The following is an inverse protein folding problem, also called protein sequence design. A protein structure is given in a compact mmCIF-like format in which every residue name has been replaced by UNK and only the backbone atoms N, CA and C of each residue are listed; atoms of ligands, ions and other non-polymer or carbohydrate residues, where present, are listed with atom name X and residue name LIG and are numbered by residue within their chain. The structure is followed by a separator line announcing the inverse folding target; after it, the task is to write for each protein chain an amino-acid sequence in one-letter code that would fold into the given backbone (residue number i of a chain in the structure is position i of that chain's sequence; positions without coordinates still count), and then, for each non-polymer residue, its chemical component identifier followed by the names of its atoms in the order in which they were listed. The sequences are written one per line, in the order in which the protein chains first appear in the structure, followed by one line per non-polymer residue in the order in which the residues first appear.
data_IF_843149282436
#
_entry.id   IF_843149282436
#
_cell.length_a   1.000
_cell.length_b   1.000
_cell.length_c   1.000
_cell.angle_alpha   90.00
_cell.angle_beta   90.00
_cell.angle_gamma   90.00
#
_symmetry.space_group_name_H-M   'P 1'
#
loop_
_entity.id
_entity.type
_entity.pdbx_description
1 polymer ?
#
# COMPACT_ATOMS: atom_id res chain seq x y z
N UNK A 1 -39.71 -90.12 15.04
CA UNK A 1 -40.06 -88.78 15.55
C UNK A 1 -38.87 -88.30 15.66
N UNK A 2 -38.33 -87.26 14.49
CA UNK A 2 -36.88 -86.87 14.45
C UNK A 2 -37.10 -85.32 15.10
N UNK A 3 -36.29 -85.26 16.15
CA UNK A 3 -35.83 -83.95 16.58
C UNK A 3 -34.38 -83.34 15.84
N UNK A 4 -34.69 -82.29 15.14
CA UNK A 4 -33.71 -81.57 14.80
C UNK A 4 -33.04 -80.89 15.83
N UNK A 5 -32.40 -80.55 16.29
CA UNK A 5 -30.94 -79.76 17.03
C UNK A 5 -31.00 -78.76 16.33
N UNK A 6 -31.19 -77.33 16.49
CA UNK A 6 -31.09 -76.15 16.03
C UNK A 6 -29.51 -75.34 16.59
N UNK A 7 -28.67 -75.41 16.12
CA UNK A 7 -26.98 -74.81 16.52
C UNK A 7 -27.28 -73.40 16.01
N UNK A 8 -27.10 -72.63 17.04
CA UNK A 8 -27.33 -71.40 16.87
C UNK A 8 -25.64 -70.68 17.31
N UNK A 9 -25.27 -70.57 15.86
CA UNK A 9 -23.33 -69.75 15.78
C UNK A 9 -23.85 -68.52 16.37
N UNK A 10 -23.14 -68.01 17.39
CA UNK A 10 -23.08 -66.73 17.79
C UNK A 10 -21.29 -65.80 17.20
N UNK A 11 -21.81 -65.66 15.78
CA UNK A 11 -20.78 -64.59 15.79
C UNK A 11 -20.43 -63.49 16.43
N UNK A 12 -19.25 -63.25 17.16
CA UNK A 12 -18.74 -62.19 17.35
C UNK A 12 -18.17 -61.33 16.18
N UNK A 13 -18.86 -60.66 15.90
CA UNK A 13 -18.23 -59.06 15.18
C UNK A 13 -17.60 -58.04 16.32
N UNK A 14 -16.56 -58.26 16.34
CA UNK A 14 -15.58 -57.45 16.62
C UNK A 14 -14.80 -56.21 15.77
N UNK A 15 -16.17 -55.09 15.90
CA UNK A 15 -15.79 -54.43 15.11
C UNK A 15 -14.12 -53.41 15.65
N UNK A 16 -13.63 -53.33 14.63
CA UNK A 16 -12.36 -52.54 14.92
C UNK A 16 -12.75 -51.19 14.72
N UNK A 17 -13.05 -50.18 16.10
CA UNK A 17 -13.26 -48.91 16.32
C UNK A 17 -11.73 -48.40 15.56
N UNK A 18 -11.59 -47.81 14.65
CA UNK A 18 -10.69 -47.14 13.88
C UNK A 18 -10.64 -45.96 14.35
N UNK A 19 -10.40 -45.40 15.58
CA UNK A 19 -9.99 -44.24 16.16
C UNK A 19 -9.38 -43.82 14.53
N UNK A 20 -9.73 -42.84 13.75
CA UNK A 20 -8.86 -42.32 12.97
C UNK A 20 -9.13 -40.74 14.34
N UNK A 21 -7.53 -40.51 14.55
CA UNK A 21 -6.95 -39.66 15.10
C UNK A 21 -7.30 -38.33 14.12
N UNK A 22 -8.53 -37.42 14.45
CA UNK A 22 -8.16 -36.25 13.58
C UNK A 22 -7.18 -35.49 13.26
N UNK A 23 -6.90 -35.87 12.20
CA UNK A 23 -6.03 -34.70 11.33
C UNK A 23 -6.07 -33.19 12.47
N UNK A 24 -5.20 -33.21 13.73
CA UNK A 24 -5.73 -31.39 14.26
C UNK A 24 -5.49 -30.62 12.46
N UNK A 25 -6.19 -29.82 12.35
CA UNK A 25 -5.60 -28.45 11.33
C UNK A 25 -4.98 -28.44 12.18
N UNK A 26 -3.22 -28.38 11.50
CA UNK A 26 -2.40 -27.08 12.35
C UNK A 26 -3.11 -25.69 11.81
N UNK A 27 -3.86 -24.91 13.12
CA UNK A 27 -4.13 -23.78 12.94
C UNK A 27 -3.11 -22.58 12.29
N UNK A 28 -2.69 -22.14 11.29
CA UNK A 28 -1.87 -21.34 10.36
C UNK A 28 -2.07 -20.62 11.29
N UNK A 29 -0.32 -20.23 11.83
CA UNK A 29 0.06 -19.19 12.73
C UNK A 29 -0.52 -18.06 12.12
N UNK A 30 -1.85 -17.07 13.12
CA UNK A 30 -2.04 -15.51 11.95
C UNK A 30 -0.79 -14.52 11.95
N UNK A 31 -0.98 -13.66 11.52
CA UNK A 31 0.33 -12.43 11.75
C UNK A 31 0.18 -11.84 12.86
N UNK A 32 -1.27 -12.02 13.84
CA UNK A 32 -1.09 -11.34 14.81
C UNK A 32 -0.14 -11.98 16.00
N UNK A 33 -0.36 -13.30 15.55
CA UNK A 33 0.22 -14.44 16.44
C UNK A 33 1.65 -13.92 15.97
N UNK A 34 2.30 -14.06 14.84
CA UNK A 34 3.46 -13.67 14.86
C UNK A 34 4.14 -12.40 15.64
N UNK A 35 3.46 -11.58 15.17
CA UNK A 35 3.84 -9.73 15.75
C UNK A 35 3.81 -10.05 17.16
N UNK A 36 2.91 -10.92 17.94
CA UNK A 36 2.81 -10.91 19.22
C UNK A 36 3.96 -12.10 20.12
N UNK A 37 4.33 -12.86 19.61
CA UNK A 37 5.43 -13.54 19.44
C UNK A 37 6.92 -13.06 19.48
N UNK A 38 6.99 -12.38 18.50
CA UNK A 38 8.06 -11.50 18.04
C UNK A 38 8.12 -10.02 18.89
N UNK A 39 7.38 -9.72 19.21
CA UNK A 39 6.97 -8.51 19.67
C UNK A 39 7.39 -7.42 18.96
N UNK A 40 7.10 -7.13 17.78
CA UNK A 40 7.67 -6.54 16.48
C UNK A 40 6.95 -6.35 15.85
N UNK A 41 6.32 -5.27 15.31
CA UNK A 41 5.43 -4.85 14.09
C UNK A 41 6.38 -4.80 12.76
N UNK A 42 6.22 -5.04 12.09
CA UNK A 42 7.30 -5.01 10.52
C UNK A 42 6.29 -4.25 9.44
N UNK A 43 6.86 -2.88 9.56
CA UNK A 43 5.67 -1.70 8.20
C UNK A 43 6.34 -1.65 7.12
N UNK A 44 6.49 -2.22 6.05
CA UNK A 44 6.62 -2.01 4.70
C UNK A 44 6.29 -0.44 4.31
N UNK A 45 6.77 0.49 3.83
CA UNK A 45 7.05 1.59 3.01
C UNK A 45 8.14 2.17 2.20
N UNK A 46 7.66 2.65 1.34
CA UNK A 46 8.92 3.47 -0.03
C UNK A 46 9.55 4.61 1.09
N UNK A 47 9.10 5.09 2.01
CA UNK A 47 9.79 6.30 2.63
C UNK A 47 10.01 7.31 1.49
N UNK A 48 9.22 7.50 0.65
CA UNK A 48 9.53 8.62 -0.57
C UNK A 48 8.20 9.21 -0.78
N UNK A 49 7.33 9.13 -0.14
CA UNK A 49 6.18 9.90 -0.85
C UNK A 49 5.53 10.83 0.60
N UNK A 50 6.50 12.01 0.79
CA UNK A 50 6.09 12.86 1.83
C UNK A 50 4.11 13.67 1.02
N UNK A 51 3.12 14.04 1.86
CA UNK A 51 3.67 13.83 3.68
C UNK A 51 3.24 12.27 4.07
N UNK A 52 2.81 11.35 3.10
CA UNK A 52 2.82 10.30 3.86
C UNK A 52 3.47 9.32 4.39
N UNK A 53 4.87 9.44 3.56
CA UNK A 53 6.27 8.52 4.50
C UNK A 53 7.16 9.54 3.57
N UNK A 54 8.09 9.52 4.52
CA UNK A 54 9.46 10.15 3.89
C UNK A 54 10.35 9.74 4.82
N UNK A 55 11.92 9.65 4.64
CA UNK A 55 13.02 9.18 5.64
C UNK A 55 13.57 10.89 5.38
N UNK A 56 13.99 11.15 6.84
CA UNK A 56 14.59 12.31 6.78
C UNK A 56 16.33 12.53 6.59
N UNK A 57 17.37 13.10 6.67
CA UNK A 57 17.87 13.19 6.62
C UNK A 57 19.15 12.03 7.64
N UNK A 58 18.68 12.15 8.71
CA UNK A 58 19.08 11.25 9.77
C UNK A 58 18.72 9.97 9.62
N UNK A 59 17.47 9.57 8.72
CA UNK A 59 17.39 8.38 8.20
C UNK A 59 16.01 7.61 8.87
N UNK A 60 15.86 8.40 9.54
CA UNK A 60 14.13 8.66 10.57
C UNK A 60 12.88 8.66 9.43
N UNK A 61 11.83 7.15 9.44
CA UNK A 61 10.89 7.53 8.60
C UNK A 61 10.06 7.90 9.30
N UNK A 62 9.40 8.96 8.48
CA UNK A 62 8.76 9.85 9.41
C UNK A 62 7.42 10.66 8.55
N UNK A 63 6.18 11.14 9.09
CA UNK A 63 4.89 10.92 8.33
C UNK A 63 3.33 10.96 8.89
N UNK A 64 2.36 10.74 7.44
CA UNK A 64 0.60 10.25 8.30
C UNK A 64 1.08 9.11 8.42
N UNK A 65 1.50 8.10 7.60
CA UNK A 65 1.25 7.01 7.69
C UNK A 65 2.46 6.08 9.21
N UNK A 66 3.77 6.87 8.94
CA UNK A 66 4.75 6.33 10.10
C UNK A 66 3.89 6.75 11.37
N UNK A 67 3.19 7.89 11.52
CA UNK A 67 2.39 8.38 12.84
C UNK A 67 1.02 7.10 13.03
N UNK A 68 0.77 6.62 12.22
CA UNK A 68 -0.22 6.12 11.95
C UNK A 68 -0.23 4.60 12.71
N UNK A 69 1.54 4.22 12.35
CA UNK A 69 1.98 2.63 12.60
C UNK A 69 2.04 2.82 14.22
N UNK A 70 2.80 3.69 14.56
CA UNK A 70 3.49 4.25 16.21
C UNK A 70 2.33 4.00 16.87
N UNK A 71 0.90 4.02 16.51
CA UNK A 71 -0.49 4.63 16.85
C UNK A 71 -0.69 2.79 17.12
N UNK A 72 -0.45 1.90 16.14
CA UNK A 72 -0.58 0.62 16.11
C UNK A 72 -0.03 -0.51 16.66
N UNK A 73 1.74 0.07 16.81
CA UNK A 73 2.21 -0.99 17.52
C UNK A 73 1.95 -0.73 18.93
N UNK A 74 2.11 0.84 19.52
CA UNK A 74 1.11 0.97 20.65
C UNK A 74 0.10 0.23 21.49
N UNK A 75 -0.77 -0.01 20.29
CA UNK A 75 -2.08 -1.19 20.80
C UNK A 75 -2.10 -1.49 20.47
N UNK A 76 -0.85 -2.51 19.66
CA UNK A 76 -0.35 -3.80 19.49
C UNK A 76 0.41 -4.74 21.17
N UNK A 77 1.38 -3.52 21.96
CA UNK A 77 2.25 -3.55 22.89
C UNK A 77 3.47 -4.16 22.53
N UNK A 78 3.64 -3.81 21.22
CA UNK A 78 5.00 -4.18 20.28
C UNK A 78 5.86 -3.11 20.26
N UNK A 79 7.15 -3.65 19.32
CA UNK A 79 7.89 -2.32 19.12
C UNK A 79 7.36 -1.85 17.30
N UNK A 80 7.89 -0.92 16.74
CA UNK A 80 7.71 -0.66 15.15
C UNK A 80 8.70 -1.13 14.70
N UNK A 81 8.91 -1.45 13.74
CA UNK A 81 10.01 -1.41 12.81
C UNK A 81 9.61 -1.48 10.98
N UNK A 82 10.41 -0.43 10.68
CA UNK A 82 10.11 -0.03 9.23
C UNK A 82 11.06 -0.70 7.98
N UNK A 83 10.35 -1.53 7.10
CA UNK A 83 11.10 -2.33 6.15
C UNK A 83 10.93 -1.25 4.81
N UNK A 84 12.05 -0.14 4.87
CA UNK A 84 12.00 0.96 3.54
C UNK A 84 12.60 0.14 2.51
N UNK A 85 11.79 -0.20 0.97
CA UNK A 85 12.39 -0.34 0.11
C UNK A 85 11.45 -0.03 -1.15
N UNK A 86 11.97 0.13 -2.35
CA UNK A 86 11.13 0.44 -3.37
C UNK A 86 10.14 0.30 -3.72
N UNK A 87 9.01 1.25 -3.89
CA UNK A 87 8.29 0.90 -4.49
C UNK A 87 6.76 -0.46 -4.68
N UNK A 88 7.84 -0.88 -5.76
CA UNK A 88 7.44 -1.96 -6.67
C UNK A 88 7.96 -3.23 -5.41
N UNK A 89 8.76 -3.15 -5.06
CA UNK A 89 9.28 -4.40 -4.28
C UNK A 89 8.19 -4.84 -2.72
N UNK A 90 7.16 -3.69 -2.58
CA UNK A 90 6.28 -3.81 -1.10
C UNK A 90 5.42 -4.80 -1.44
N UNK A 91 4.37 -5.08 -2.32
CA UNK A 91 3.68 -6.51 -2.38
C UNK A 91 4.38 -7.49 -2.57
N UNK A 92 5.35 -7.91 -3.23
CA UNK A 92 5.99 -9.75 -3.12
C UNK A 92 6.77 -9.25 -1.68
N UNK A 93 7.16 -8.21 -1.18
CA UNK A 93 7.75 -8.51 0.36
C UNK A 93 6.31 -8.92 1.23
N UNK A 94 5.28 -8.63 0.89
CA UNK A 94 4.30 -8.40 1.68
C UNK A 94 3.67 -10.04 1.57
N UNK A 95 3.25 -10.70 0.31
CA UNK A 95 3.31 -11.92 0.20
C UNK A 95 3.71 -12.63 0.47
N UNK A 96 5.42 -12.60 0.55
CA UNK A 96 6.71 -13.23 1.24
C UNK A 96 6.48 -13.43 2.65
N UNK A 97 5.81 -12.52 2.97
CA UNK A 97 5.85 -12.34 4.89
C UNK A 97 6.96 -11.84 5.47
N UNK A 98 8.09 -10.90 4.60
CA UNK A 98 9.02 -10.01 4.95
C UNK A 98 8.70 -9.00 5.89
N UNK A 99 7.62 -8.73 5.44
CA UNK A 99 6.77 -7.56 6.18
C UNK A 99 5.15 -7.89 6.52
N UNK A 100 4.75 -7.20 7.73
CA UNK A 100 3.22 -7.73 8.39
C UNK A 100 2.20 -6.98 7.47
N UNK A 101 2.59 -5.50 7.35
CA UNK A 101 1.53 -5.12 6.58
C UNK A 101 2.26 -3.78 5.38
N UNK A 102 1.82 -2.96 5.20
CA UNK A 102 2.31 -2.30 3.81
C UNK A 102 1.48 -0.90 4.02
N UNK A 103 2.12 0.39 4.58
CA UNK A 103 1.81 1.74 4.73
C UNK A 103 2.88 2.59 3.70
N UNK A 104 2.20 2.72 2.90
CA UNK A 104 2.87 3.35 1.73
C UNK A 104 2.15 3.89 0.29
N UNK A 105 1.38 5.16 0.63
CA UNK A 105 0.24 5.49 -0.10
C UNK A 105 -0.44 4.41 -1.46
N UNK A 106 -0.76 3.30 -0.72
CA UNK A 106 -0.93 2.58 -1.87
C UNK A 106 -2.38 2.12 -1.95
N UNK A 107 -2.93 2.39 -3.47
CA UNK A 107 -3.85 2.79 -4.01
C UNK A 107 -4.62 1.01 -3.57
N UNK A 108 -5.66 1.19 -3.32
CA UNK A 108 -6.95 -0.28 -3.09
C UNK A 108 -7.15 0.03 -4.78
N UNK A 109 -6.84 -1.54 -5.47
CA UNK A 109 -7.23 -1.86 -6.82
C UNK A 109 -7.58 -3.66 -6.82
N UNK A 110 -8.58 -3.38 -7.76
CA UNK A 110 -9.47 -4.99 -8.06
C UNK A 110 -8.07 -5.67 -8.07
N UNK A 111 -7.17 -5.30 -9.11
CA UNK A 111 -5.61 -6.20 -9.15
C UNK A 111 -4.93 -6.64 -8.25
N UNK A 112 -4.87 -5.58 -7.24
CA UNK A 112 -3.93 -6.01 -5.70
C UNK A 112 -4.74 -6.56 -4.92
N UNK A 113 -5.74 -6.44 -4.78
CA UNK A 113 -7.19 -7.29 -3.97
C UNK A 113 -7.03 -8.79 -4.09
N UNK A 114 -6.47 -8.79 -5.63
CA UNK A 114 -6.58 -10.53 -5.85
C UNK A 114 -5.33 -11.35 -5.16
N UNK A 115 -4.62 -10.60 -4.31
CA UNK A 115 -3.15 -11.14 -3.81
C UNK A 115 -3.77 -10.28 -2.69
N UNK A 116 -4.17 -9.53 -1.98
CA UNK A 116 -3.72 -8.99 -0.39
C UNK A 116 -5.43 -8.20 -0.07
N UNK A 117 -5.27 -8.30 1.08
CA UNK A 117 -6.64 -7.94 1.52
C UNK A 117 -6.49 -6.29 1.84
N UNK A 118 -6.90 -5.09 1.69
CA UNK A 118 -7.20 -3.53 1.82
C UNK A 118 -7.91 -3.50 3.35
N UNK A 119 -7.58 -2.90 4.17
CA UNK A 119 -8.69 -1.99 4.64
C UNK A 119 -8.66 -0.46 4.89
N UNK A 120 -9.51 0.22 4.83
CA UNK A 120 -9.55 1.50 4.39
C UNK A 120 -10.56 2.06 3.67
N UNK A 121 -10.53 2.88 2.66
CA UNK A 121 -9.77 4.26 2.60
C UNK A 121 -9.18 5.11 3.70
N UNK A 122 -8.19 5.39 4.44
CA UNK A 122 -7.72 6.00 4.93
C UNK A 122 -7.14 7.83 4.71
N UNK A 123 -7.38 7.85 3.38
CA UNK A 123 -7.32 8.68 2.11
C UNK A 123 -7.75 8.92 0.73
N UNK A 124 -7.96 9.97 0.36
CA UNK A 124 -8.42 9.62 -0.75
C UNK A 124 -7.50 10.79 -2.06
N UNK A 125 -6.83 10.20 -2.82
CA UNK A 125 -6.41 10.54 -3.31
C UNK A 125 -6.65 10.72 -5.17
N UNK A 126 -5.73 11.06 -6.03
CA UNK A 126 -5.74 11.05 -7.54
C UNK A 126 -4.86 11.12 -8.27
N UNK A 127 -4.85 11.00 -9.50
CA UNK A 127 -3.77 11.60 -10.65
C UNK A 127 -3.84 12.69 -11.05
N UNK A 128 -2.63 12.92 -11.17
CA UNK A 128 -1.83 14.31 -11.48
C UNK A 128 -0.83 13.98 -12.15
N UNK A 129 -0.25 15.62 -12.63
CA UNK A 129 0.85 15.40 -13.32
C UNK A 129 1.53 16.53 -12.93
N UNK A 130 3.37 16.58 -13.53
CA UNK A 130 4.11 17.62 -12.82
C UNK A 130 4.82 17.71 -14.56
N UNK A 131 5.12 19.38 -14.79
CA UNK A 131 5.66 19.34 -15.79
C UNK A 131 6.11 21.27 -15.98
N UNK A 132 7.16 21.17 -16.83
CA UNK A 132 7.41 22.45 -17.58
C UNK A 132 7.15 22.99 -18.32
N UNK A 133 6.45 22.14 -19.26
CA UNK A 133 6.02 22.94 -20.67
C UNK A 133 4.67 23.05 -20.44
N UNK A 134 4.83 24.36 -20.69
CA UNK A 134 3.02 25.77 -20.53
C UNK A 134 1.81 24.63 -21.09
N UNK A 135 2.13 24.19 -22.68
CA UNK A 135 1.37 23.66 -23.62
C UNK A 135 0.61 22.32 -23.06
N UNK A 136 1.18 21.57 -22.18
CA UNK A 136 0.99 20.43 -21.48
C UNK A 136 0.06 20.32 -20.29
N UNK A 137 1.05 21.58 -19.65
CA UNK A 137 -0.11 22.27 -18.25
C UNK A 137 -1.62 22.83 -18.81
N UNK A 138 -2.07 22.73 -20.21
CA UNK A 138 -3.07 23.64 -20.39
C UNK A 138 -4.04 22.47 -20.97
N UNK A 139 -3.68 21.68 -21.71
CA UNK A 139 -4.37 20.55 -22.15
C UNK A 139 -5.80 20.24 -21.26
N UNK A 140 -7.15 19.69 -21.80
CA UNK A 140 -8.05 19.30 -20.93
C UNK A 140 -7.61 17.88 -21.25
N UNK A 141 -7.68 17.14 -22.17
CA UNK A 141 -7.65 15.30 -22.13
C UNK A 141 -6.49 15.01 -22.22
N UNK A 142 -5.74 13.69 -21.64
CA UNK A 142 -4.84 13.04 -21.85
C UNK A 142 -4.41 12.44 -23.65
N UNK A 143 -5.37 12.30 -24.16
CA UNK A 143 -5.45 11.79 -25.71
C UNK A 143 -4.36 13.39 -26.35
N UNK A 144 -4.47 14.64 -25.83
CA UNK A 144 -3.60 15.41 -26.51
C UNK A 144 -2.11 15.41 -26.35
N UNK A 145 -1.99 15.11 -25.30
CA UNK A 145 -0.59 14.71 -25.06
C UNK A 145 -0.14 13.24 -25.80
N UNK A 146 -0.89 12.40 -25.76
CA UNK A 146 -0.83 10.76 -26.54
C UNK A 146 -0.17 10.84 -27.77
N UNK A 147 1.09 10.81 -27.81
CA UNK A 147 1.93 11.39 -29.05
C UNK A 147 3.21 10.52 -28.82
N UNK A 148 4.19 10.04 -29.70
CA UNK A 148 5.34 9.52 -29.93
C UNK A 148 6.25 10.66 -29.82
N UNK A 149 5.98 12.31 -29.44
CA UNK A 149 7.26 12.77 -29.04
C UNK A 149 6.87 13.50 -28.30
N UNK A 150 5.71 12.85 -27.10
CA UNK A 150 5.65 13.13 -25.75
C UNK A 150 6.57 12.11 -24.48
N UNK A 151 7.23 12.28 -23.67
CA UNK A 151 8.13 11.48 -22.89
C UNK A 151 7.75 11.83 -21.17
N UNK A 152 7.09 10.94 -21.00
CA UNK A 152 6.20 10.60 -19.63
C UNK A 152 7.23 9.98 -18.80
N UNK A 153 7.11 10.10 -17.19
CA UNK A 153 7.62 9.34 -16.09
C UNK A 153 6.52 9.14 -15.14
N UNK A 154 6.53 7.72 -14.39
CA UNK A 154 5.69 7.65 -13.49
C UNK A 154 6.69 6.47 -12.36
N UNK A 155 6.35 6.14 -11.45
CA UNK A 155 6.48 5.39 -10.03
C UNK A 155 6.46 4.19 -10.57
N UNK A 156 7.57 2.91 -10.71
CA UNK A 156 7.44 2.10 -11.29
C UNK A 156 6.79 1.30 -9.95
N UNK A 157 5.63 0.32 -10.45
CA UNK A 157 4.80 -0.35 -9.78
C UNK A 157 3.61 0.04 -9.57
N UNK A 158 3.36 1.46 -9.55
CA UNK A 158 2.11 2.81 -9.27
C UNK A 158 1.08 2.47 -10.48
N UNK A 159 -0.02 2.74 -9.27
CA UNK A 159 -1.28 3.07 -10.43
C UNK A 159 -0.99 4.24 -11.84
N UNK A 160 -0.33 5.01 -11.13
CA UNK A 160 0.64 6.17 -12.09
C UNK A 160 1.11 5.41 -13.35
N UNK A 161 2.01 4.37 -13.19
CA UNK A 161 2.34 3.54 -14.49
C UNK A 161 1.12 2.89 -15.23
N UNK A 162 0.59 2.41 -14.44
CA UNK A 162 -0.43 1.73 -15.26
C UNK A 162 -1.95 2.89 -15.85
N UNK A 163 -1.85 4.39 -15.35
CA UNK A 163 -2.58 5.18 -15.91
C UNK A 163 -1.73 5.47 -17.62
N UNK A 164 -0.27 5.66 -17.15
CA UNK A 164 0.51 6.00 -18.63
C UNK A 164 0.00 5.15 -19.88
N UNK A 165 0.04 3.87 -19.53
CA UNK A 165 -0.04 3.07 -20.14
C UNK A 165 -1.14 2.42 -20.77
N UNK A 166 -2.07 3.43 -19.80
CA UNK A 166 -3.86 2.85 -20.46
C UNK A 166 -3.99 3.84 -21.40
N UNK A 167 -3.82 5.03 -21.34
CA UNK A 167 -4.28 6.49 -21.61
C UNK A 167 -3.40 7.21 -22.44
N UNK A 168 -1.59 6.74 -22.42
CA UNK A 168 -1.03 7.02 -23.57
C UNK A 168 -0.30 6.53 -23.85
N UNK A 169 -0.50 5.27 -25.13
CA UNK A 169 0.01 4.09 -25.13
C UNK A 169 1.17 4.80 -26.50
N UNK A 170 0.81 5.89 -27.06
CA UNK A 170 1.67 5.92 -27.43
C UNK A 170 2.98 7.01 -27.33
N UNK A 171 2.90 7.91 -25.98
CA UNK A 171 3.63 8.79 -25.08
C UNK A 171 4.74 7.54 -25.05
N UNK A 172 5.95 7.81 -25.41
CA UNK A 172 7.33 7.22 -24.24
C UNK A 172 7.42 7.37 -22.83
N UNK A 173 7.28 6.14 -22.47
CA UNK A 173 6.97 6.07 -20.98
C UNK A 173 8.54 5.35 -19.99
N UNK A 174 8.83 6.34 -19.48
CA UNK A 174 10.54 5.60 -18.57
C UNK A 174 9.66 5.35 -17.04
N UNK A 175 10.16 4.56 -16.69
CA UNK A 175 10.45 4.04 -15.25
C UNK A 175 10.92 4.45 -14.01
N UNK A 176 10.86 5.07 -13.14
CA UNK A 176 11.37 5.71 -11.83
C UNK A 176 11.24 4.86 -11.25
N UNK A 177 12.48 4.64 -10.11
CA UNK A 177 12.27 4.09 -8.82
C UNK A 177 12.31 4.45 -7.99
N UNK A 178 12.05 6.08 -7.36
CA UNK A 178 11.25 6.68 -6.05
C UNK A 178 10.92 8.09 -7.03
N UNK A 179 10.49 8.92 -6.33
CA UNK A 179 9.84 10.41 -6.82
C UNK A 179 10.70 11.05 -7.05
N UNK A 180 11.76 11.27 -6.52
CA UNK A 180 12.73 12.42 -6.24
C UNK A 180 13.80 11.53 -7.84
N UNK A 181 13.66 10.69 -7.87
CA UNK A 181 14.51 10.74 -9.62
C UNK A 181 14.12 11.26 -10.87
N UNK A 182 12.19 11.06 -10.69
CA UNK A 182 11.20 11.38 -11.33
C UNK A 182 11.88 12.82 -11.61
N UNK A 183 11.34 13.49 -10.56
CA UNK A 183 11.17 15.50 -10.35
C UNK A 183 12.51 15.75 -11.09
N UNK A 184 13.37 14.63 -10.73
CA UNK A 184 15.14 15.34 -11.41
C UNK A 184 14.95 15.24 -12.95
N UNK A 185 14.41 13.83 -13.56
CA UNK A 185 14.09 14.14 -15.04
C UNK A 185 13.62 14.91 -15.58
N UNK A 186 12.08 15.57 -15.15
CA UNK A 186 11.29 16.65 -15.10
C UNK A 186 12.12 18.17 -15.41
N UNK A 187 13.07 18.18 -14.31
CA UNK A 187 13.75 19.57 -14.07
C UNK A 187 14.59 19.40 -14.97
N UNK A 188 15.68 18.47 -15.24
CA UNK A 188 16.29 18.87 -16.59
C UNK A 188 16.00 18.45 -18.14
N UNK A 189 15.10 18.17 -17.99
CA UNK A 189 14.14 18.19 -19.74
C UNK A 189 14.06 17.36 -20.28
N UNK A 190 14.68 15.85 -19.40
CA UNK A 190 14.57 14.56 -19.83
C UNK A 190 13.70 13.82 -20.11
N UNK A 191 12.39 14.41 -20.00
CA UNK A 191 11.56 14.12 -20.00
C UNK A 191 10.33 15.24 -19.56
N UNK A 192 9.28 15.25 -20.40
CA UNK A 192 8.08 15.97 -20.34
C UNK A 192 7.26 16.46 -19.62
N UNK A 193 7.02 15.22 -18.55
CA UNK A 193 5.88 15.23 -17.29
C UNK A 193 6.28 14.09 -17.00
N UNK A 194 5.85 14.24 -15.30
CA UNK A 194 6.38 13.17 -14.47
C UNK A 194 4.23 13.00 -13.98
N UNK A 195 3.70 11.60 -14.19
CA UNK A 195 2.68 11.63 -13.82
C UNK A 195 2.59 11.02 -12.42
N UNK A 196 1.71 11.33 -11.20
CA UNK A 196 1.90 11.18 -10.06
C UNK A 196 0.23 11.36 -9.46
N UNK A 197 0.58 10.47 -7.68
CA UNK A 197 -0.83 11.34 -7.25
C UNK A 197 -0.45 12.94 -7.01
N UNK A 198 -1.62 13.20 -7.07
CA UNK A 198 -1.73 14.60 -6.94
C UNK A 198 -1.11 15.47 -5.75
N UNK A 199 -1.13 14.45 -3.73
CA UNK A 199 -0.64 15.16 -2.72
C UNK A 199 1.25 15.57 -3.04
N UNK A 200 1.67 14.18 -4.49
CA UNK A 200 3.11 14.53 -4.23
C UNK A 200 3.23 15.46 -5.88
N UNK A 201 1.97 15.89 -6.72
CA UNK A 201 2.27 16.70 -7.73
C UNK A 201 2.55 18.00 -7.31
N UNK A 202 1.69 18.27 -6.42
CA UNK A 202 1.67 19.54 -5.32
C UNK A 202 2.87 20.16 -4.63
N UNK A 203 3.44 19.08 -3.85
CA UNK A 203 4.14 19.13 -2.86
C UNK A 203 5.67 19.23 -3.77
N UNK A 204 5.65 18.67 -4.65
CA UNK A 204 7.22 19.04 -5.80
C UNK A 204 7.15 20.20 -6.73
N UNK A 205 6.50 21.05 -6.66
CA UNK A 205 5.78 22.26 -6.64
C UNK A 205 6.55 23.08 -5.65
N UNK A 206 6.13 22.83 -4.73
CA UNK A 206 6.62 23.36 -3.33
C UNK A 206 7.90 23.42 -2.88
N UNK A 207 8.53 22.26 -3.44
CA UNK A 207 9.69 22.08 -2.47
C UNK A 207 10.51 22.16 -4.12
N UNK A 208 10.23 22.96 -5.05
CA UNK A 208 11.07 23.57 -6.12
C UNK A 208 10.43 24.97 -6.21
N UNK A 209 10.31 26.04 -5.23
CA UNK A 209 9.73 26.99 -6.02
C UNK A 209 11.03 27.85 -7.47
N UNK A 210 10.23 27.95 -7.95
CA UNK A 210 11.33 29.11 -9.16
C UNK A 210 11.79 28.40 -10.17
N UNK A 211 11.80 26.99 -10.01
CA UNK A 211 11.90 26.13 -11.12
C UNK A 211 11.08 25.83 -12.19
N UNK A 212 10.11 26.65 -12.48
CA UNK A 212 8.90 27.01 -13.48
C UNK A 212 8.02 25.18 -13.79
N UNK A 213 7.73 24.74 -12.52
CA UNK A 213 7.09 23.77 -12.39
C UNK A 213 5.49 23.85 -12.59
N UNK A 214 4.48 23.17 -13.44
CA UNK A 214 3.14 23.59 -13.39
C UNK A 214 2.45 22.71 -13.01
N UNK A 215 1.39 22.31 -12.65
CA UNK A 215 0.36 21.21 -12.09
C UNK A 215 -1.09 21.24 -12.54
N UNK A 216 -2.08 20.33 -12.49
CA UNK A 216 -3.14 20.49 -12.57
C UNK A 216 -3.62 21.16 -11.38
N UNK A 217 -5.14 21.54 -10.96
CA UNK A 217 -5.35 21.96 -9.30
C UNK A 217 -6.77 20.94 -9.01
N UNK A 218 -7.08 20.35 -9.70
CA UNK A 218 -7.76 18.92 -9.96
C UNK A 218 -7.43 17.72 -10.23
N UNK A 219 -7.69 16.59 -9.07
CA UNK A 219 -7.01 15.15 -9.41
C UNK A 219 -8.16 14.88 -10.52
N UNK A 220 -7.09 14.04 -11.49
CA UNK A 220 -7.79 13.62 -12.49
C UNK A 220 -8.52 12.25 -12.73
N UNK A 221 -8.42 11.62 -11.30
CA UNK A 221 -8.73 10.25 -11.04
C UNK A 221 -9.09 10.23 -9.52
N UNK A 222 -10.05 8.72 -8.97
CA UNK A 222 -10.22 8.85 -7.33
C UNK A 222 -9.50 6.85 -7.08
N UNK A 223 -8.71 7.70 -6.80
CA UNK A 223 -7.63 6.62 -5.99
C UNK A 223 -8.00 6.46 -4.21
N UNK A 224 -8.95 5.27 -4.56
CA UNK A 224 -8.88 5.09 -2.43
C UNK A 224 -7.49 4.84 -2.10
N UNK A 225 -6.65 5.04 -0.73
CA UNK A 225 -5.47 4.85 -0.43
C UNK A 225 -6.28 3.83 0.79
N UNK A 226 -5.48 2.93 0.87
CA UNK A 226 -5.51 1.91 2.24
C UNK A 226 -4.29 1.16 2.66
N UNK A 227 -4.47 0.55 3.81
CA UNK A 227 -3.53 -0.44 4.85
C UNK A 227 -3.55 -2.08 3.57
N UNK A 228 -2.47 -2.13 3.17
CA UNK A 228 -2.41 -3.49 2.81
C UNK A 228 -1.72 -4.86 3.25
N UNK A 229 -2.73 -5.82 4.29
CA UNK A 229 -2.48 -6.79 4.62
C UNK A 229 -2.30 -8.00 3.76
N UNK A 230 -2.03 -9.46 4.44
CA UNK A 230 -1.97 -10.32 3.88
C UNK A 230 -3.38 -10.96 3.31
N UNK A 231 -3.22 -11.52 2.34
CA UNK A 231 -4.91 -11.95 1.94
C UNK A 231 -5.18 -12.95 2.34
N UNK A 232 -5.01 -13.60 3.39
CA UNK A 232 -5.46 -14.91 3.75
C UNK A 232 -5.58 -14.87 5.13
N UNK A 233 -5.70 -13.80 6.50
CA UNK A 233 -5.61 -13.65 7.59
C UNK A 233 -6.87 -12.21 7.61
N UNK A 234 -8.04 -13.04 7.96
CA UNK A 234 -9.29 -12.28 8.57
C UNK A 234 -9.30 -12.08 9.72
N UNK A 235 -8.54 -12.33 10.86
CA UNK A 235 -8.40 -12.15 12.25
C UNK A 235 -7.63 -10.67 11.80
N UNK A 236 -6.58 -10.41 11.38
CA UNK A 236 -5.74 -9.41 10.77
C UNK A 236 -6.49 -7.84 10.49
N UNK A 237 -7.41 -8.37 9.37
CA UNK A 237 -8.30 -7.42 8.72
C UNK A 237 -9.34 -6.93 9.80
N UNK A 238 -9.90 -8.33 10.33
CA UNK A 238 -10.72 -7.28 11.54
C UNK A 238 -10.27 -6.13 12.67
N UNK A 239 -8.60 -7.06 13.16
CA UNK A 239 -7.92 -5.57 13.96
C UNK A 239 -8.30 -4.42 13.40
N UNK A 240 -7.60 -4.45 12.07
CA UNK A 240 -7.00 -3.17 11.94
C UNK A 240 -8.39 -2.05 11.05
N UNK A 241 -9.84 -3.27 11.13
CA UNK A 241 -10.90 -2.57 10.26
C UNK A 241 -11.30 -1.51 11.83
N UNK A 242 -11.10 -2.32 12.86
CA UNK A 242 -11.42 -1.92 14.27
C UNK A 242 -10.67 -1.05 14.39
N UNK A 243 -9.26 -0.75 14.51
CA UNK A 243 -8.34 0.34 14.70
C UNK A 243 -8.86 1.45 13.92
N UNK A 244 -8.48 1.31 12.31
CA UNK A 244 -8.82 2.23 11.49
C UNK A 244 -10.05 3.15 11.98
N UNK A 245 -11.62 2.24 12.32
CA UNK A 245 -12.59 2.69 12.47
C UNK A 245 -12.62 4.18 13.69
N UNK A 246 -12.00 3.24 14.93
CA UNK A 246 -11.76 3.77 16.24
C UNK A 246 -10.98 5.06 15.64
N UNK A 247 -9.62 4.89 15.16
CA UNK A 247 -9.17 6.49 14.73
C UNK A 247 -10.21 7.42 13.96
N UNK A 248 -10.45 7.34 13.20
CA UNK A 248 -11.78 8.10 12.62
C UNK A 248 -12.95 8.76 13.22
N UNK A 249 -13.48 7.61 14.38
CA UNK A 249 -14.80 8.30 14.96
C UNK A 249 -14.05 9.36 16.36
N UNK A 250 -12.69 8.73 16.68
CA UNK A 250 -12.14 9.90 17.79
C UNK A 250 -11.46 11.27 17.07
N UNK A 251 -11.83 11.35 16.02
CA UNK A 251 -10.97 12.60 15.07
C UNK A 251 -9.60 12.13 15.28
N UNK A 252 -8.86 11.13 15.70
CA UNK A 252 -7.23 11.05 15.66
C UNK A 252 -7.18 10.69 14.32
N UNK A 253 -7.51 10.28 13.46
CA UNK A 253 -6.70 10.54 11.76
C UNK A 253 -7.20 11.97 11.47
N UNK A 254 -8.21 12.87 11.60
CA UNK A 254 -7.93 14.02 11.22
C UNK A 254 -7.30 14.65 11.96
N UNK A 255 -6.47 14.80 13.31
CA UNK A 255 -5.40 15.54 13.70
C UNK A 255 -4.65 15.03 13.19
N UNK A 256 -4.30 13.81 12.52
CA UNK A 256 -2.96 13.34 11.47
C UNK A 256 -2.95 14.49 10.36
N UNK A 257 -4.20 14.22 9.65
CA UNK A 257 -3.91 14.75 8.56
C UNK A 257 -3.97 16.38 8.46
N UNK A 258 -4.25 17.04 9.78
CA UNK A 258 -4.08 18.57 10.18
C UNK A 258 -2.26 18.36 10.19
N UNK A 259 -1.73 17.56 10.98
CA UNK A 259 -0.10 17.74 11.22
C UNK A 259 0.55 17.65 9.95
N UNK A 260 0.27 16.94 9.05
CA UNK A 260 1.19 16.07 7.92
C UNK A 260 0.77 16.86 6.67
N UNK A 261 -0.55 16.95 6.31
CA UNK A 261 -1.29 17.88 5.08
C UNK A 261 -1.68 18.88 4.91
N UNK A 262 -1.77 19.60 6.01
CA UNK A 262 -2.46 21.43 6.10
C UNK A 262 -0.62 21.84 6.83
N UNK A 263 0.06 21.48 7.68
CA UNK A 263 1.12 22.42 8.31
C UNK A 263 2.68 21.26 7.54
N UNK A 264 2.79 22.61 7.16
CA UNK A 264 4.54 21.99 6.23
C UNK A 264 5.54 22.31 6.60
N UNK A 265 5.55 22.01 8.34
CA UNK A 265 6.64 22.63 9.06
C UNK A 265 7.87 21.06 9.06
N UNK A 266 7.48 20.39 8.85
CA UNK A 266 8.50 18.86 8.36
C UNK A 266 9.17 18.54 7.30
N UNK A 267 8.75 19.86 5.91
CA UNK A 267 9.11 20.24 4.64
C UNK A 267 10.79 20.40 5.46
N UNK A 268 11.19 20.98 6.23
CA UNK A 268 13.17 21.54 6.82
C UNK A 268 13.16 19.88 6.96
N UNK A 269 13.03 19.30 7.54
CA UNK A 269 13.17 17.81 7.83
C UNK A 269 13.96 16.86 7.09
N UNK A 270 13.55 17.02 5.44
CA UNK A 270 13.78 16.02 4.25
C UNK A 270 15.30 16.69 3.54
N UNK A 271 15.99 15.32 2.81
CA UNK A 271 16.70 15.70 2.36
C UNK A 271 17.22 17.03 1.22
#
# INVERSE_FOLDING_TARGET
KIIIMLIMALALFSGCVNTQKGAGTETAVTVLDRISQKGVLVVGTAGSMPPFNMTTREGDVIGFEPDMAELMAQEMGVKLKFAVMPFYELLPALEAGKVDLILSQMTMTGKRNMKVAFVGPYSISGKSFVTKIKWIASVKEASQVNSPKTTVVALKGSTSEAFVKKNLPKAKFVEASNYDDAVEMVLKGKVDAMIADYPICVLTILRNPDQGLISVITPLSYEPIGIALPGNDPLMVNWMENFLGTLEKTGVLDLLKERWVKDNSWLKKLP
#
